data_IF_536449388866
#
_entry.id   IF_536449388866
#
_cell.length_a   1.000
_cell.length_b   1.000
_cell.length_c   1.000
_cell.angle_alpha   90.00
_cell.angle_beta   90.00
_cell.angle_gamma   90.00
#
_symmetry.space_group_name_H-M   'P 1'
#
loop_
_entity.id
_entity.type
_entity.pdbx_description
1 polymer ?
#
# COMPACT_ATOMS: atom_id res chain seq x y z
N UNK A 1 12.52 28.54 26.51
CA UNK A 1 11.23 27.17 26.80
C UNK A 1 10.53 27.76 25.29
N UNK A 2 10.33 26.35 24.67
CA UNK A 2 9.34 26.36 23.62
C UNK A 2 9.19 24.50 23.94
N UNK A 3 8.58 23.56 24.19
CA UNK A 3 8.81 22.18 24.68
C UNK A 3 7.80 21.70 23.19
N UNK A 4 7.65 21.27 22.83
CA UNK A 4 7.18 19.64 22.44
C UNK A 4 6.23 20.22 20.91
N UNK A 5 6.68 19.68 20.26
CA UNK A 5 6.60 19.13 18.74
C UNK A 5 7.00 18.08 18.15
N UNK A 6 7.15 16.80 19.06
CA UNK A 6 7.67 15.63 18.42
C UNK A 6 6.09 14.62 17.94
N UNK A 7 5.74 15.10 17.28
CA UNK A 7 4.33 14.25 16.84
C UNK A 7 5.16 14.16 15.07
N UNK A 8 6.16 13.18 15.22
CA UNK A 8 6.99 13.16 13.34
C UNK A 8 5.44 12.37 13.08
N UNK A 9 4.98 13.71 12.21
CA UNK A 9 3.87 13.11 10.89
C UNK A 9 4.32 12.26 10.00
N UNK A 10 3.76 10.61 10.48
CA UNK A 10 4.97 9.90 9.93
C UNK A 10 4.61 10.16 8.28
N UNK A 11 6.25 10.54 7.90
CA UNK A 11 6.01 10.97 6.07
C UNK A 11 5.19 9.93 5.57
N UNK A 12 4.13 10.32 4.87
CA UNK A 12 3.42 9.34 3.83
C UNK A 12 3.97 9.32 2.94
N UNK A 13 3.74 8.42 2.11
CA UNK A 13 4.29 8.31 0.58
C UNK A 13 3.85 7.26 -0.37
N UNK A 14 3.66 7.63 -1.67
CA UNK A 14 3.12 6.53 -2.53
C UNK A 14 3.42 5.51 -2.64
N UNK A 15 2.83 4.59 -2.03
CA UNK A 15 3.46 3.20 -2.98
C UNK A 15 2.75 2.32 -3.94
N UNK A 16 3.79 1.31 -4.34
CA UNK A 16 3.16 0.31 -5.33
C UNK A 16 3.33 -0.74 -4.65
N UNK A 17 2.95 -1.94 -4.49
CA UNK A 17 2.94 -3.14 -4.07
C UNK A 17 2.33 -4.11 -5.19
N UNK A 18 3.19 -5.54 -5.70
CA UNK A 18 2.85 -5.88 -6.35
C UNK A 18 2.78 -7.91 -5.33
N UNK A 19 1.66 -8.15 -5.61
CA UNK A 19 1.08 -9.74 -5.82
C UNK A 19 1.49 -10.56 -6.71
N UNK A 20 1.19 -11.84 -6.16
CA UNK A 20 0.74 -12.85 -7.21
C UNK A 20 -0.80 -13.26 -7.36
N UNK A 21 -0.83 -13.34 -8.77
CA UNK A 21 -1.67 -13.88 -8.94
C UNK A 21 -2.80 -12.47 -9.12
N UNK A 22 -4.36 -12.56 -9.26
CA UNK A 22 -5.06 -12.17 -9.45
C UNK A 22 -6.10 -11.85 -8.27
N UNK A 23 -6.60 -10.59 -8.10
CA UNK A 23 -6.91 -9.86 -6.70
C UNK A 23 -8.58 -10.29 -7.60
N UNK A 24 -9.19 -11.53 -6.94
CA UNK A 24 -10.94 -11.02 -7.41
C UNK A 24 -12.13 -9.92 -7.37
N UNK A 25 -12.90 -9.50 -7.91
CA UNK A 25 -13.71 -8.72 -7.83
C UNK A 25 -14.63 -8.91 -6.22
N UNK A 26 -14.59 -10.16 -5.65
CA UNK A 26 -15.02 -10.25 -3.90
C UNK A 26 -14.34 -9.73 -3.06
N UNK A 27 -12.70 -9.52 -3.19
CA UNK A 27 -11.62 -9.30 -2.63
C UNK A 27 -11.16 -8.02 -3.04
N UNK A 28 -11.88 -7.08 -3.62
CA UNK A 28 -11.33 -5.43 -4.29
C UNK A 28 -11.83 -4.98 -2.87
N UNK A 29 -13.01 -5.41 -2.24
CA UNK A 29 -13.56 -4.64 -1.05
C UNK A 29 -12.68 -4.44 0.18
N UNK A 30 -11.59 -5.47 0.15
CA UNK A 30 -10.42 -5.84 1.38
C UNK A 30 -9.38 -4.80 0.76
N UNK A 31 -9.36 -4.18 -0.19
CA UNK A 31 -8.01 -3.37 -0.73
C UNK A 31 -8.97 -1.98 -1.12
N UNK A 32 -10.09 -1.62 -0.59
CA UNK A 32 -10.32 -0.24 -0.76
C UNK A 32 -9.71 0.50 -0.49
N UNK A 33 -9.85 2.10 -1.19
CA UNK A 33 -8.88 3.32 -0.74
C UNK A 33 -7.71 3.24 -1.62
N UNK A 34 -7.06 1.42 -1.97
CA UNK A 34 -6.28 1.54 -3.24
C UNK A 34 -6.50 1.21 -4.62
N UNK A 35 -5.78 1.98 -5.60
CA UNK A 35 -5.52 1.75 -6.59
C UNK A 35 -5.35 0.51 -7.45
N UNK A 36 -6.61 -0.63 -8.41
CA UNK A 36 -5.88 -1.96 -8.18
C UNK A 36 -6.07 -2.19 -9.75
N UNK A 37 -4.55 -2.58 -9.81
CA UNK A 37 -4.35 -2.63 -11.82
C UNK A 37 -3.83 -4.21 -11.46
N UNK A 38 -4.38 -4.83 -13.11
CA UNK A 38 -4.79 -6.64 -12.87
C UNK A 38 -3.95 -6.33 -14.23
N UNK A 39 -2.42 -6.93 -13.89
CA UNK A 39 -1.82 -7.52 -14.74
C UNK A 39 -1.83 -9.21 -15.46
N UNK A 40 -0.96 -10.11 -16.46
CA UNK A 40 -1.27 -10.84 -16.67
C UNK A 40 -0.08 -11.49 -15.25
N UNK A 41 -0.89 -12.47 -14.62
CA UNK A 41 -0.01 -13.28 -13.49
C UNK A 41 0.28 -12.14 -12.36
N UNK A 42 -0.37 -10.80 -12.28
CA UNK A 42 -0.01 -10.36 -11.29
C UNK A 42 -1.24 -9.36 -10.66
N UNK A 43 -1.18 -9.26 -9.61
CA UNK A 43 -1.68 -7.54 -9.22
C UNK A 43 -0.85 -6.70 -8.58
N UNK A 44 -1.33 -4.99 -9.05
CA UNK A 44 -0.71 -3.63 -8.50
C UNK A 44 -1.72 -3.49 -7.86
N UNK A 45 -1.26 -3.09 -6.48
CA UNK A 45 -1.95 -2.39 -5.68
C UNK A 45 -1.00 -0.96 -5.83
N UNK A 46 -1.54 0.64 -5.70
CA UNK A 46 -1.10 1.40 -5.43
C UNK A 46 -2.15 2.44 -4.36
N UNK A 47 -0.98 2.63 -3.15
CA UNK A 47 -1.48 3.19 -2.29
C UNK A 47 -0.83 5.06 -1.99
N UNK A 48 -2.01 6.09 -2.07
CA UNK A 48 -1.19 7.37 -2.03
C UNK A 48 -1.34 7.96 -0.69
N UNK A 49 -0.16 9.00 -0.41
CA UNK A 49 -0.02 9.49 1.13
C UNK A 49 -0.45 8.50 2.17
N UNK A 50 0.60 6.92 2.21
CA UNK A 50 0.01 6.30 3.33
C UNK A 50 1.17 6.15 4.26
N UNK A 51 1.17 6.50 5.69
CA UNK A 51 1.93 6.42 6.12
C UNK A 51 2.38 5.06 6.58
N UNK A 52 3.35 4.90 7.38
CA UNK A 52 4.17 3.42 7.58
C UNK A 52 3.22 2.01 8.08
N UNK A 53 1.85 2.76 9.20
CA UNK A 53 0.86 2.01 9.71
C UNK A 53 -0.16 1.34 8.69
N UNK A 54 0.15 2.57 7.80
CA UNK A 54 -1.48 1.73 6.66
C UNK A 54 -0.53 0.69 5.91
N UNK A 55 0.86 1.12 5.20
CA UNK A 55 1.40 0.18 4.93
C UNK A 55 1.53 -1.36 5.24
N UNK A 56 1.93 -1.50 6.43
CA UNK A 56 1.66 -2.68 7.51
C UNK A 56 0.27 -3.12 7.42
N UNK A 57 -0.11 -2.11 7.54
CA UNK A 57 -2.07 -2.85 7.34
C UNK A 57 -2.37 -3.44 6.49
N UNK A 58 -1.69 -3.05 5.00
CA UNK A 58 -1.75 -4.03 3.92
C UNK A 58 -1.33 -4.83 3.46
N UNK A 59 0.15 -4.58 3.97
CA UNK A 59 0.48 -6.57 3.86
C UNK A 59 0.58 -7.26 4.68
N UNK A 60 -0.29 -6.73 5.98
CA UNK A 60 -0.98 -8.34 6.83
C UNK A 60 -1.71 -8.84 6.35
N UNK A 61 -3.31 -7.33 5.52
CA UNK A 61 -4.11 -7.93 4.86
C UNK A 61 -3.49 -8.84 3.77
N UNK A 62 -2.78 -8.63 2.88
CA UNK A 62 -2.81 -9.33 1.67
C UNK A 62 -2.05 -11.11 2.38
N UNK A 63 -1.25 -11.25 3.28
CA UNK A 63 -0.44 -12.21 4.17
C UNK A 63 -1.81 -13.14 4.69
N UNK A 64 -2.87 -12.09 5.23
CA UNK A 64 -4.22 -12.88 5.74
C UNK A 64 -4.86 -13.32 4.78
N UNK A 65 -5.10 -13.07 3.64
CA UNK A 65 -5.66 -13.37 2.04
C UNK A 65 -4.80 -14.69 1.31
N UNK A 66 -3.70 -14.83 1.85
CA UNK A 66 -2.87 -16.09 1.23
C UNK A 66 -2.44 -15.48 0.06
N UNK A 67 -2.38 -14.37 -0.25
CA UNK A 67 -1.48 -13.66 -1.76
C UNK A 67 0.03 -13.69 -1.39
N UNK A 68 0.70 -13.86 -2.42
CA UNK A 68 2.18 -14.08 -2.27
C UNK A 68 2.76 -12.44 -2.30
N UNK A 69 3.69 -12.11 -1.69
CA UNK A 69 4.23 -10.89 -1.67
C UNK A 69 5.26 -10.88 -3.17
N UNK A 70 5.25 -9.86 -4.07
CA UNK A 70 6.20 -10.04 -5.03
C UNK A 70 7.20 -8.49 -4.66
N UNK A 71 6.50 -7.39 -4.72
CA UNK A 71 7.36 -6.37 -4.62
C UNK A 71 6.59 -5.64 -3.62
N UNK A 72 7.29 -4.29 -3.29
CA UNK A 72 7.06 -3.24 -2.30
C UNK A 72 8.08 -2.05 -2.58
N UNK A 73 7.30 -1.28 -3.47
CA UNK A 73 7.93 -0.30 -3.48
C UNK A 73 7.81 1.34 -3.42
N UNK A 74 8.13 1.95 -3.31
CA UNK A 74 7.90 3.48 -2.76
C UNK A 74 8.28 4.10 -3.51
N UNK A 75 7.13 5.08 -3.80
CA UNK A 75 7.20 5.83 -5.21
C UNK A 75 7.76 6.93 -5.28
N UNK A 76 8.22 7.77 -6.36
CA UNK A 76 8.95 8.98 -5.69
C UNK A 76 7.48 9.94 -5.53
N UNK A 77 7.60 10.99 -4.89
CA UNK A 77 7.06 12.09 -4.94
C UNK A 77 6.50 12.82 -6.43
N UNK A 78 5.22 12.53 -6.97
CA UNK A 78 4.72 13.67 -7.93
C UNK A 78 5.37 15.00 -8.22
N UNK A 79 6.18 15.25 -9.54
CA UNK A 79 6.78 16.54 -9.26
C UNK A 79 5.18 17.12 -9.72
N UNK A 80 5.74 18.25 -9.02
CA UNK A 80 4.78 19.50 -9.34
C UNK A 80 4.01 19.83 -10.34
#
# INVERSE_FOLDING_TARGET
>A
MAASGYGARHATCDYEIRIKGRVGESLRLAFEGLSITLNPGETVLRGRELDQAALYGILDRIQALGFELLEVRRLPPAPP
#
